data_IF_378907629348
#
_entry.id   IF_378907629348
#
_cell.length_a   1.000
_cell.length_b   1.000
_cell.length_c   1.000
_cell.angle_alpha   90.00
_cell.angle_beta   90.00
_cell.angle_gamma   90.00
#
_symmetry.space_group_name_H-M   'P 1'
#
loop_
_entity.id
_entity.type
_entity.pdbx_description
1 polymer ?
#
# COMPACT_ATOMS: atom_id res chain seq x y z
N UNK A 1 -16.76 13.02 29.05
CA UNK A 1 -16.96 11.86 27.81
C UNK A 1 -17.11 12.27 26.22
N UNK A 2 -15.44 11.65 25.94
CA UNK A 2 -15.05 11.80 23.92
C UNK A 2 -14.19 11.99 23.92
N UNK A 3 -13.08 12.21 24.35
CA UNK A 3 -11.89 12.23 24.39
C UNK A 3 -11.47 10.43 23.30
N UNK A 4 -11.71 9.38 23.45
CA UNK A 4 -11.54 8.08 22.69
C UNK A 4 -12.18 8.24 21.86
N UNK A 5 -13.30 8.63 20.90
CA UNK A 5 -13.89 8.62 19.63
C UNK A 5 -13.03 9.43 18.76
N UNK A 6 -12.53 10.99 19.08
CA UNK A 6 -11.49 11.50 18.26
C UNK A 6 -10.63 10.83 17.77
N UNK A 7 -9.64 10.01 18.66
CA UNK A 7 -8.46 9.28 18.35
C UNK A 7 -8.77 7.84 17.64
N UNK A 8 -10.09 7.19 17.69
CA UNK A 8 -10.50 6.22 17.10
C UNK A 8 -10.30 6.30 15.57
N UNK A 9 -11.24 7.61 14.74
CA UNK A 9 -11.47 8.15 13.80
C UNK A 9 -10.20 8.65 13.13
N UNK A 10 -9.08 9.15 13.90
CA UNK A 10 -7.76 9.43 13.50
C UNK A 10 -7.05 8.03 12.97
N UNK A 11 -6.93 7.47 13.85
CA UNK A 11 -6.67 6.29 13.45
C UNK A 11 -7.16 5.00 12.72
N UNK A 12 -8.19 5.55 12.11
CA UNK A 12 -9.50 4.36 11.25
C UNK A 12 -8.94 5.10 10.26
N UNK A 13 -8.86 6.79 9.70
CA UNK A 13 -8.43 6.97 8.79
C UNK A 13 -6.60 7.27 8.41
N UNK A 14 -6.20 6.90 8.86
CA UNK A 14 -4.61 6.73 9.08
C UNK A 14 -4.00 5.25 8.11
N UNK A 15 -4.99 4.11 8.81
CA UNK A 15 -5.03 2.91 8.80
C UNK A 15 -5.87 2.61 7.19
N UNK A 16 -6.43 3.18 6.88
CA UNK A 16 -6.64 3.29 5.34
C UNK A 16 -6.49 3.73 4.35
N UNK A 17 -5.44 4.90 4.71
CA UNK A 17 -4.99 5.96 3.73
C UNK A 17 -3.41 4.52 3.98
N UNK A 18 -2.70 4.01 4.49
CA UNK A 18 -1.58 3.13 4.38
C UNK A 18 -1.96 1.74 3.66
N UNK A 19 -3.14 1.64 3.65
CA UNK A 19 -3.85 0.13 2.97
C UNK A 19 -3.54 0.51 1.81
N UNK A 20 -4.83 1.43 1.54
CA UNK A 20 -4.80 2.48 0.21
C UNK A 20 -3.53 2.77 -0.95
N UNK A 21 -2.22 3.17 -0.06
CA UNK A 21 -1.80 3.46 -0.47
C UNK A 21 -0.78 2.37 -1.03
N UNK A 22 -0.38 1.58 -0.14
CA UNK A 22 0.26 0.27 -0.48
C UNK A 22 -0.40 -0.90 -1.76
N UNK A 23 -1.94 -0.75 -1.98
CA UNK A 23 -2.66 -1.63 -2.81
C UNK A 23 -1.87 -0.87 -4.59
N UNK A 24 -2.13 1.04 -4.04
CA UNK A 24 -1.48 1.51 -5.30
C UNK A 24 -0.49 1.33 -5.60
N UNK A 25 0.24 1.72 -4.73
CA UNK A 25 2.40 0.77 -5.26
C UNK A 25 2.16 -0.41 -5.88
N UNK A 26 1.78 -1.36 -5.05
CA UNK A 26 1.58 -2.73 -6.21
C UNK A 26 0.67 -2.82 -7.41
N UNK A 27 0.06 -1.83 -7.47
CA UNK A 27 -0.78 -1.60 -8.81
C UNK A 27 0.29 -0.95 -9.89
N UNK A 28 0.73 -0.29 -9.18
CA UNK A 28 1.62 1.08 -9.79
C UNK A 28 2.89 -0.20 -10.40
N UNK A 29 3.90 -0.51 -9.45
CA UNK A 29 5.14 -1.70 -9.99
C UNK A 29 4.04 -2.35 -11.05
N UNK A 30 3.18 -2.77 -10.99
CA UNK A 30 2.27 -4.39 -12.01
C UNK A 30 2.03 -3.25 -13.97
N UNK A 31 1.11 -2.24 -13.17
CA UNK A 31 1.15 -1.55 -14.45
C UNK A 31 1.90 -0.72 -15.24
N UNK A 32 2.95 -0.15 -14.48
CA UNK A 32 4.45 0.40 -14.58
C UNK A 32 4.20 1.53 -15.79
N UNK A 33 2.82 2.73 -15.20
CA UNK A 33 2.63 3.74 -16.09
C UNK A 33 3.92 4.82 -16.84
N UNK A 34 4.90 4.75 -16.07
CA UNK A 34 6.19 5.48 -16.25
C UNK A 34 7.11 4.27 -17.79
N UNK A 35 6.21 3.16 -18.30
CA UNK A 35 7.43 2.48 -18.63
C UNK A 35 7.11 2.41 -20.11
N UNK A 36 7.25 2.16 -21.17
CA UNK A 36 6.48 1.67 -22.44
C UNK A 36 7.75 0.69 -22.81
N UNK A 37 7.49 -0.14 -22.87
CA UNK A 37 7.69 -1.88 -23.80
C UNK A 37 7.39 -1.77 -25.29
N UNK A 38 8.79 -2.02 -25.95
CA UNK A 38 8.76 -2.50 -27.28
C UNK A 38 8.37 -3.75 -27.89
N UNK A 39 7.71 -4.47 -26.93
CA UNK A 39 7.04 -5.54 -26.90
C UNK A 39 5.89 -5.47 -26.89
N UNK A 40 4.73 -5.65 -27.91
CA UNK A 40 3.22 -4.89 -27.67
C UNK A 40 2.20 -5.86 -26.69
N UNK A 41 3.12 -7.14 -26.60
CA UNK A 41 2.08 -8.12 -25.68
C UNK A 41 1.58 -8.94 -24.50
N UNK A 42 2.46 -7.52 -23.80
CA UNK A 42 2.59 -7.52 -22.14
C UNK A 42 1.96 -7.41 -21.41
N UNK A 43 0.66 -8.29 -21.19
CA UNK A 43 -0.91 -7.89 -20.11
C UNK A 43 -0.01 -7.72 -18.74
N UNK A 44 1.21 -7.85 -18.21
CA UNK A 44 1.33 -7.85 -17.25
C UNK A 44 2.96 -6.96 -17.02
N UNK A 45 2.30 -5.64 -17.86
CA UNK A 45 3.66 -4.48 -17.46
C UNK A 45 5.15 -4.86 -18.17
N UNK A 46 5.67 -3.95 -18.16
CA UNK A 46 7.48 -4.45 -19.15
C UNK A 46 8.06 -5.48 -18.06
N UNK A 47 8.68 -6.35 -19.10
CA UNK A 47 10.24 -6.90 -18.30
C UNK A 47 11.38 -5.94 -17.50
N UNK A 48 10.89 -6.24 -15.95
CA UNK A 48 12.08 -5.40 -15.09
C UNK A 48 13.54 -5.72 -15.63
N UNK A 49 14.09 -4.51 -15.80
CA UNK A 49 15.46 -4.74 -16.67
C UNK A 49 16.54 -5.40 -15.00
N UNK A 50 17.24 -6.14 -15.08
CA UNK A 50 17.90 -6.45 -14.08
C UNK A 50 18.36 -5.43 -13.17
N UNK A 51 19.17 -4.67 -13.74
CA UNK A 51 19.50 -3.32 -13.29
C UNK A 51 18.28 -2.88 -11.61
N UNK A 52 17.19 -2.85 -12.20
CA UNK A 52 16.02 -1.94 -11.65
C UNK A 52 15.23 -3.36 -10.51
N UNK A 53 15.56 -4.56 -10.88
CA UNK A 53 14.90 -5.81 -9.96
C UNK A 53 15.19 -5.10 -8.09
N UNK A 54 16.19 -4.85 -7.79
CA UNK A 54 16.28 -4.51 -6.10
C UNK A 54 15.75 -3.22 -5.77
N UNK A 55 15.32 -2.27 -6.55
CA UNK A 55 14.14 -0.93 -6.41
C UNK A 55 12.98 -1.55 -6.62
N UNK A 56 12.61 -2.26 -7.81
CA UNK A 56 11.36 -2.96 -7.65
C UNK A 56 10.63 -3.67 -6.19
N UNK A 57 11.40 -4.71 -6.14
CA UNK A 57 11.41 -5.72 -4.43
C UNK A 57 11.67 -4.76 -3.75
N UNK A 58 12.50 -3.69 -3.30
CA UNK A 58 11.91 -2.69 -2.21
C UNK A 58 10.66 -1.80 -2.04
N UNK A 59 10.11 -1.44 -3.04
CA UNK A 59 9.13 -0.82 -3.22
C UNK A 59 7.76 -1.83 -3.29
N UNK A 60 7.66 -3.05 -3.73
CA UNK A 60 6.85 -3.84 -3.18
C UNK A 60 6.70 -4.62 -1.65
N UNK A 61 8.31 -4.57 -0.97
CA UNK A 61 8.39 -5.07 -0.02
C UNK A 61 7.53 -3.71 0.78
N UNK A 62 7.94 -2.87 0.49
CA UNK A 62 7.14 -1.11 1.35
C UNK A 62 5.99 -1.34 1.58
N UNK A 63 5.18 -1.93 0.03
CA UNK A 63 4.38 -1.79 -0.15
C UNK A 63 3.18 -2.58 0.49
N UNK A 64 3.61 -3.71 0.80
CA UNK A 64 3.37 -5.12 1.92
C UNK A 64 3.68 -4.42 3.43
N UNK A 65 4.68 -4.16 3.83
CA UNK A 65 4.43 -3.07 5.10
C UNK A 65 3.39 -2.33 4.99
N UNK A 66 3.24 -1.24 4.25
CA UNK A 66 2.24 -0.53 4.70
C UNK A 66 0.90 -0.87 4.91
N UNK A 67 0.26 -1.82 3.81
CA UNK A 67 -1.33 -2.80 3.99
C UNK A 67 -0.98 -3.50 5.12
N UNK A 68 0.19 -3.87 5.92
CA UNK A 68 0.15 -5.40 6.97
C UNK A 68 0.18 -3.73 8.23
N UNK A 69 0.89 -2.54 8.39
CA UNK A 69 0.73 -1.85 9.04
C UNK A 69 -0.80 -1.13 8.83
N UNK A 70 -1.27 -0.59 7.70
CA UNK A 70 -2.74 -0.36 7.73
C UNK A 70 -3.65 -1.17 9.02
N UNK A 71 -3.92 -2.30 8.32
CA UNK A 71 -4.32 -3.39 8.87
C UNK A 71 -4.10 -3.44 10.65
N UNK A 72 -2.85 -3.36 10.98
CA UNK A 72 -2.78 -3.63 12.44
C UNK A 72 -3.58 -2.17 13.10
N UNK A 73 -3.42 -1.12 12.18
CA UNK A 73 -3.85 0.19 13.00
C UNK A 73 -5.59 0.18 12.46
N UNK A 74 -6.36 -0.09 11.66
CA UNK A 74 -7.81 -0.51 11.95
C UNK A 74 -7.83 -1.57 13.12
N UNK A 75 -7.22 -2.51 12.84
CA UNK A 75 -7.58 -3.31 14.27
C UNK A 75 -7.54 -2.72 15.34
N UNK A 76 -6.80 -1.94 15.93
CA UNK A 76 -6.26 -0.76 17.14
C UNK A 76 -7.54 -0.19 16.73
N UNK A 77 -7.76 0.47 15.84
CA UNK A 77 -9.02 1.38 15.97
C UNK A 77 -10.35 0.77 16.77
N UNK A 78 -10.49 0.02 16.29
CA UNK A 78 -12.08 -1.20 16.39
C UNK A 78 -11.87 -1.36 17.58
N UNK A 79 -10.21 -1.71 18.20
CA UNK A 79 -10.19 -2.02 19.83
C UNK A 79 -10.51 -0.60 20.76
N UNK A 80 -9.92 0.78 20.55
CA UNK A 80 -10.57 2.11 21.40
C UNK A 80 -11.56 2.28 20.94
N UNK A 81 -12.06 2.32 19.71
CA UNK A 81 -13.67 2.33 19.55
C UNK A 81 -14.58 1.99 20.03
N UNK A 82 -14.11 0.70 20.85
CA UNK A 82 -15.25 -0.32 21.93
C UNK A 82 -14.72 0.17 23.49
N UNK A 83 -13.79 1.24 24.16
CA UNK A 83 -13.84 1.10 25.18
C UNK A 83 -14.18 2.27 25.45
#
# INVERSE_FOLDING_TARGET
MNAGAGEADRLALVGWLLVVWGVLLVGAVFLQPWASCEEEDSSAGCPVPPQAVPSMTTVLVAALVAVLAGVVVLRTSDRVGRL
#
